data_IF_617943437173
#
_entry.id   IF_617943437173
#
_cell.length_a   1.000
_cell.length_b   1.000
_cell.length_c   1.000
_cell.angle_alpha   90.00
_cell.angle_beta   90.00
_cell.angle_gamma   90.00
#
_symmetry.space_group_name_H-M   'P 1'
#
loop_
_entity.id
_entity.type
_entity.pdbx_description
1 polymer ?
#
# COMPACT_ATOMS: atom_id res chain seq x y z
N UNK A 1 -38.64 -9.21 -0.21
CA UNK A 1 -38.24 -10.87 -0.09
C UNK A 1 -36.43 -10.29 0.19
N UNK A 2 -35.95 -10.95 0.96
CA UNK A 2 -34.18 -11.09 1.47
C UNK A 2 -33.87 -11.83 -0.10
N UNK A 3 -33.15 -11.46 -0.78
CA UNK A 3 -32.79 -11.40 -2.70
C UNK A 3 -31.45 -12.25 -1.73
N UNK A 4 -30.88 -12.73 -0.81
CA UNK A 4 -29.21 -13.30 -0.45
C UNK A 4 -29.53 -14.64 -0.57
N UNK A 5 -28.54 -15.65 -0.55
CA UNK A 5 -28.39 -16.88 -0.46
C UNK A 5 -27.18 -17.09 0.63
N UNK A 6 -27.57 -18.10 1.24
CA UNK A 6 -25.74 -18.90 2.12
C UNK A 6 -25.25 -19.50 1.30
N UNK A 7 -23.97 -19.43 1.05
CA UNK A 7 -23.17 -20.43 0.09
C UNK A 7 -22.70 -21.74 0.77
N UNK A 8 -22.50 -22.57 0.44
CA UNK A 8 -21.75 -23.56 0.90
C UNK A 8 -20.88 -24.43 0.25
N UNK A 9 -19.62 -24.30 0.83
CA UNK A 9 -18.48 -24.85 0.23
C UNK A 9 -17.84 -26.51 0.44
N UNK A 10 -18.55 -26.76 0.85
CA UNK A 10 -18.70 -28.03 0.81
C UNK A 10 -18.03 -29.41 -0.02
N UNK A 11 -18.41 -28.30 -1.36
CA UNK A 11 -17.96 -29.19 -2.74
C UNK A 11 -16.56 -28.71 -3.31
N UNK A 12 -15.52 -27.59 -3.00
CA UNK A 12 -15.21 -26.83 -3.61
C UNK A 12 -14.25 -27.63 -3.28
N UNK A 13 -12.83 -27.97 -3.55
CA UNK A 13 -11.54 -28.51 -3.65
C UNK A 13 -10.77 -27.75 -2.93
N UNK A 14 -10.60 -26.25 -3.39
CA UNK A 14 -10.02 -24.97 -3.15
C UNK A 14 -11.03 -24.09 -3.55
N UNK A 15 -10.57 -23.01 -2.65
CA UNK A 15 -11.43 -21.63 -2.34
C UNK A 15 -10.39 -20.74 -1.67
N UNK A 16 -10.91 -19.49 -1.89
CA UNK A 16 -10.23 -18.07 -0.91
C UNK A 16 -11.19 -16.98 -1.38
N UNK A 17 -11.57 -16.84 -0.59
CA UNK A 17 -12.68 -15.35 -0.75
C UNK A 17 -12.96 -14.55 0.32
N UNK A 18 -13.21 -13.44 0.12
CA UNK A 18 -13.44 -12.24 1.33
C UNK A 18 -14.72 -11.64 1.05
N UNK A 19 -15.09 -10.65 2.28
CA UNK A 19 -16.33 -10.13 2.60
C UNK A 19 -16.23 -8.79 1.03
N UNK A 20 -17.23 -8.67 0.70
CA UNK A 20 -17.01 -7.51 -0.92
C UNK A 20 -16.70 -8.24 -2.21
N UNK A 21 -15.74 -9.17 -2.16
CA UNK A 21 -15.21 -9.97 -3.33
C UNK A 21 -16.52 -9.77 -4.46
N UNK A 22 -16.28 -9.37 -5.52
CA UNK A 22 -17.47 -9.62 -6.84
C UNK A 22 -16.59 -10.79 -7.59
N UNK A 23 -17.58 -12.25 -7.91
CA UNK A 23 -17.15 -13.46 -7.89
C UNK A 23 -18.27 -14.11 -8.92
N UNK A 24 -17.97 -14.89 -9.34
CA UNK A 24 -19.02 -15.76 -10.60
C UNK A 24 -18.73 -17.17 -9.91
N UNK A 25 -20.06 -18.08 -9.58
CA UNK A 25 -20.21 -18.86 -8.86
C UNK A 25 -21.00 -20.06 -9.69
N UNK A 26 -20.39 -21.24 -9.51
CA UNK A 26 -21.34 -22.08 -10.91
C UNK A 26 -21.75 -23.14 -9.20
N UNK A 27 -23.05 -23.63 -9.76
CA UNK A 27 -23.68 -24.59 -8.38
C UNK A 27 -25.20 -24.74 -8.65
N UNK A 28 -25.54 -25.44 -7.91
CA UNK A 28 -27.21 -25.45 -7.41
C UNK A 28 -27.68 -25.07 -6.18
N UNK A 29 -29.04 -24.72 -6.49
CA UNK A 29 -29.97 -24.88 -4.86
C UNK A 29 -30.69 -26.22 -5.08
N UNK A 30 -30.41 -27.04 -4.18
CA UNK A 30 -30.75 -28.33 -3.41
C UNK A 30 -32.47 -27.79 -3.50
N UNK A 31 -32.69 -27.11 -2.35
CA UNK A 31 -33.28 -26.66 -1.29
C UNK A 31 -33.44 -25.42 -0.68
N UNK A 32 -34.57 -24.55 -0.26
CA UNK A 32 -34.69 -23.04 1.03
C UNK A 32 -33.40 -22.08 -0.02
N UNK A 33 -32.62 -21.53 0.71
CA UNK A 33 -31.93 -20.58 0.48
C UNK A 33 -30.27 -20.96 0.13
N UNK A 34 -29.92 -21.99 0.23
CA UNK A 34 -28.16 -22.24 0.20
C UNK A 34 -28.23 -23.07 -1.23
N UNK A 35 -27.35 -22.64 -1.70
CA UNK A 35 -26.42 -21.98 -2.92
C UNK A 35 -25.06 -23.15 -3.06
N UNK A 36 -25.28 -24.48 -3.38
CA UNK A 36 -24.06 -25.64 -2.91
C UNK A 36 -22.63 -25.07 -4.03
N UNK A 37 -22.20 -24.42 -4.11
CA UNK A 37 -20.90 -23.98 -4.93
C UNK A 37 -19.85 -25.53 -5.50
N UNK A 38 -20.19 -25.26 -6.86
CA UNK A 38 -18.97 -26.61 -7.25
C UNK A 38 -17.74 -26.28 -7.63
N UNK A 39 -18.05 -24.72 -8.65
CA UNK A 39 -16.84 -23.87 -8.98
C UNK A 39 -17.07 -21.87 -8.39
N UNK A 40 -15.99 -21.94 -8.38
CA UNK A 40 -16.15 -20.21 -8.29
C UNK A 40 -14.47 -19.46 -9.12
N UNK A 41 -15.27 -18.85 -9.67
CA UNK A 41 -14.04 -17.29 -10.49
C UNK A 41 -14.09 -16.10 -10.23
N UNK A 42 -12.94 -16.06 -9.63
CA UNK A 42 -12.60 -14.47 -8.65
C UNK A 42 -11.90 -13.76 -9.96
N UNK A 43 -11.54 -14.05 -11.21
CA UNK A 43 -10.31 -13.71 -11.89
C UNK A 43 -10.56 -12.61 -13.02
N UNK A 44 -10.30 -11.40 -12.35
CA UNK A 44 -10.09 -10.36 -13.47
C UNK A 44 -9.10 -10.01 -14.10
N UNK A 45 -8.32 -10.42 -15.36
CA UNK A 45 -7.06 -9.64 -15.96
C UNK A 45 -7.45 -8.03 -16.33
N UNK A 46 -6.37 -7.52 -15.39
CA UNK A 46 -6.13 -6.20 -15.48
C UNK A 46 -5.12 -5.79 -17.07
N UNK A 47 -4.98 -4.87 -17.16
CA UNK A 47 -4.15 -4.40 -18.43
C UNK A 47 -2.58 -4.45 -17.69
N UNK A 48 -1.57 -5.40 -18.72
CA UNK A 48 -0.25 -5.38 -18.32
C UNK A 48 -0.02 -4.37 -17.83
N UNK A 49 1.39 -4.04 -16.73
CA UNK A 49 2.20 -2.62 -16.51
C UNK A 49 2.53 -2.33 -17.80
N UNK A 50 3.03 -1.05 -18.07
CA UNK A 50 3.57 -0.51 -18.89
C UNK A 50 4.74 -0.68 -19.23
N UNK A 51 5.42 -1.11 -20.20
CA UNK A 51 6.60 -1.27 -20.01
C UNK A 51 7.86 -0.56 -19.83
N UNK A 52 9.19 -1.27 -19.63
CA UNK A 52 9.67 -0.21 -18.16
C UNK A 52 10.41 1.34 -19.50
N UNK A 53 10.31 2.40 -19.38
CA UNK A 53 11.27 3.38 -20.11
C UNK A 53 12.14 4.21 -19.19
N UNK A 54 13.02 3.23 -18.93
CA UNK A 54 13.84 4.04 -17.96
C UNK A 54 15.49 3.83 -18.45
N UNK A 55 15.73 4.85 -18.91
CA UNK A 55 16.69 5.67 -19.44
C UNK A 55 18.66 5.19 -18.44
N UNK A 56 18.55 5.62 -17.55
CA UNK A 56 19.61 5.30 -16.14
C UNK A 56 18.92 4.61 -15.00
N UNK A 57 19.68 3.85 -14.12
CA UNK A 57 19.69 3.46 -13.38
C UNK A 57 18.79 4.42 -12.02
N UNK A 58 17.44 3.94 -11.61
CA UNK A 58 16.82 4.80 -10.60
C UNK A 58 16.88 4.03 -9.43
N UNK A 59 16.93 4.83 -7.98
CA UNK A 59 17.34 4.21 -6.77
C UNK A 59 16.14 4.93 -5.78
N UNK A 60 15.33 4.10 -5.43
CA UNK A 60 14.41 3.78 -4.19
C UNK A 60 14.82 3.79 -3.16
N UNK A 61 14.24 4.66 -2.08
CA UNK A 61 13.34 4.08 -0.35
C UNK A 61 11.86 4.71 -0.37
N UNK A 62 11.76 3.08 0.32
CA UNK A 62 10.21 3.63 0.82
C UNK A 62 10.29 3.13 2.19
N UNK A 63 9.64 3.59 3.00
CA UNK A 63 9.22 3.74 4.70
C UNK A 63 8.01 4.08 4.61
N UNK A 64 7.17 3.03 5.76
CA UNK A 64 5.40 3.56 6.72
C UNK A 64 6.18 3.42 7.87
N UNK A 65 4.95 4.71 7.75
CA UNK A 65 4.87 4.89 9.51
C UNK A 65 4.16 3.40 10.14
N UNK A 66 4.23 3.92 11.62
CA UNK A 66 4.50 4.93 12.54
C UNK A 66 6.55 5.43 12.54
N UNK A 67 6.48 6.50 12.32
CA UNK A 67 7.64 7.27 12.83
C UNK A 67 8.20 7.61 14.17
N UNK A 68 7.58 6.96 15.10
CA UNK A 68 8.35 7.40 16.66
C UNK A 68 7.67 6.29 17.18
N UNK A 69 8.27 5.92 18.41
CA UNK A 69 7.92 4.49 19.34
C UNK A 69 6.65 4.70 20.54
N UNK A 70 5.58 4.19 20.50
CA UNK A 70 4.72 4.58 21.19
C UNK A 70 4.56 4.67 22.51
N UNK A 71 5.92 5.08 22.93
CA UNK A 71 6.36 5.72 24.28
C UNK A 71 6.67 7.22 24.24
N UNK A 72 7.03 7.67 23.40
CA UNK A 72 7.30 8.98 23.24
C UNK A 72 7.01 9.51 22.14
N UNK A 73 7.57 10.99 21.33
CA UNK A 73 7.31 11.46 20.33
C UNK A 73 8.46 12.21 19.84
N UNK A 74 9.85 11.34 20.16
CA UNK A 74 11.09 11.68 19.61
C UNK A 74 11.23 11.26 18.45
N UNK A 75 10.78 10.73 17.89
CA UNK A 75 11.19 10.32 16.61
C UNK A 75 12.57 9.77 16.12
N UNK A 76 13.39 9.11 16.95
CA UNK A 76 14.32 8.29 17.37
C UNK A 76 14.50 7.28 15.46
N UNK A 77 13.49 6.73 15.35
CA UNK A 77 13.23 5.85 13.86
C UNK A 77 13.13 6.74 12.65
N UNK A 78 12.74 7.89 12.67
CA UNK A 78 12.91 8.73 11.62
C UNK A 78 14.05 9.16 11.70
N UNK A 79 14.98 9.46 12.57
CA UNK A 79 16.23 10.40 13.01
C UNK A 79 17.25 8.85 12.35
N UNK A 80 17.10 7.64 12.21
CA UNK A 80 17.82 7.07 11.90
C UNK A 80 17.92 6.71 10.12
N UNK A 81 16.30 6.79 9.90
CA UNK A 81 15.79 6.76 8.56
C UNK A 81 16.87 7.91 7.62
N UNK A 82 16.69 8.96 8.45
CA UNK A 82 16.93 10.26 7.73
C UNK A 82 18.71 10.35 7.79
N UNK A 83 19.69 9.65 8.23
CA UNK A 83 20.84 9.47 8.65
C UNK A 83 21.42 8.33 7.72
N UNK A 84 20.42 7.56 7.59
CA UNK A 84 20.61 6.52 5.91
C UNK A 84 20.25 7.12 4.95
N UNK A 85 19.52 7.54 4.62
CA UNK A 85 18.95 8.81 3.34
C UNK A 85 20.06 9.48 2.95
N UNK A 86 20.48 10.58 3.99
CA UNK A 86 21.77 11.25 3.72
C UNK A 86 23.18 10.76 3.56
N UNK A 87 23.73 9.51 3.14
CA UNK A 87 24.62 8.66 3.27
C UNK A 87 24.44 8.28 1.67
N UNK A 88 23.09 7.87 1.69
CA UNK A 88 22.64 6.76 0.02
C UNK A 88 22.22 7.61 -0.78
N UNK A 89 21.37 8.92 -0.80
CA UNK A 89 21.17 9.79 -1.36
C UNK A 89 19.82 8.92 -2.94
N UNK A 90 19.14 8.39 -2.32
CA UNK A 90 18.51 7.51 -3.53
C UNK A 90 17.68 8.95 -4.31
N UNK A 91 17.40 8.32 -5.36
CA UNK A 91 16.61 9.26 -6.83
C UNK A 91 15.33 9.60 -6.18
N UNK A 92 14.58 8.26 -5.68
CA UNK A 92 13.26 8.78 -4.74
C UNK A 92 12.82 8.01 -3.68
N UNK A 93 12.55 8.57 -2.79
CA UNK A 93 11.92 8.64 -1.52
C UNK A 93 10.69 8.64 -1.52
N UNK A 94 9.98 7.17 -1.55
CA UNK A 94 8.39 6.66 -0.92
C UNK A 94 7.72 7.27 0.30
N UNK A 95 7.28 7.72 1.34
CA UNK A 95 7.32 7.72 2.65
C UNK A 95 5.18 7.94 2.66
N UNK A 96 5.09 6.64 3.20
CA UNK A 96 3.37 6.68 3.81
C UNK A 96 3.12 6.40 5.39
N UNK A 97 2.42 7.18 5.70
CA UNK A 97 1.77 7.46 6.93
C UNK A 97 1.70 6.19 7.90
N UNK A 98 0.86 6.69 9.19
CA UNK A 98 1.08 7.54 9.94
C UNK A 98 2.25 8.20 10.40
N UNK A 99 2.77 9.34 10.38
CA UNK A 99 2.72 10.66 10.49
C UNK A 99 3.58 11.04 11.72
N UNK A 100 1.87 11.26 11.99
CA UNK A 100 1.59 11.75 13.22
C UNK A 100 -0.03 10.87 13.68
N UNK A 101 0.44 9.50 14.17
CA UNK A 101 -0.71 8.87 14.52
C UNK A 101 -1.66 9.41 15.45
N UNK A 102 -3.20 9.25 14.85
CA UNK A 102 -3.88 10.23 16.13
C UNK A 102 -4.71 9.33 17.30
N UNK A 103 -4.11 7.72 17.35
CA UNK A 103 -4.29 7.17 18.84
C UNK A 103 -2.80 6.77 19.12
N UNK A 104 -1.88 7.27 19.11
CA UNK A 104 -0.65 7.75 19.57
C UNK A 104 -0.84 8.84 20.86
N UNK A 105 -0.17 7.59 22.42
CA UNK A 105 -0.94 8.03 23.55
C UNK A 105 -0.49 9.62 23.75
N UNK A 106 0.76 10.38 23.32
CA UNK A 106 1.20 11.62 23.81
C UNK A 106 0.34 12.27 22.76
N UNK A 107 -0.52 11.96 21.38
CA UNK A 107 -0.72 12.83 20.34
C UNK A 107 -1.62 14.49 21.11
N UNK A 108 -2.60 14.10 22.18
CA UNK A 108 -3.14 14.90 22.72
C UNK A 108 -2.65 15.96 23.70
N UNK A 109 -0.93 15.67 23.92
CA UNK A 109 -0.49 16.50 24.68
C UNK A 109 0.64 17.77 24.07
N UNK A 110 0.57 17.77 22.61
CA UNK A 110 1.12 18.17 21.92
C UNK A 110 0.56 19.92 21.81
N UNK A 111 1.75 21.29 22.53
CA UNK A 111 1.22 22.14 22.83
C UNK A 111 0.98 22.99 21.24
N UNK A 112 1.23 22.10 20.04
CA UNK A 112 1.25 23.10 19.05
C UNK A 112 -0.20 21.86 18.24
N UNK A 113 -0.54 22.66 16.93
CA UNK A 113 -1.69 22.38 15.84
C UNK A 113 -0.80 20.63 15.54
N UNK A 114 -1.41 19.81 14.82
CA UNK A 114 -1.22 18.50 13.82
C UNK A 114 -0.76 19.07 12.87
N UNK A 115 -1.41 19.94 12.53
CA UNK A 115 -0.87 20.83 10.93
C UNK A 115 0.77 21.20 11.00
N UNK A 116 0.21 22.02 11.85
CA UNK A 116 1.99 22.84 12.45
C UNK A 116 3.47 22.08 12.55
N UNK A 117 2.88 20.51 13.42
CA UNK A 117 3.38 19.73 13.78
C UNK A 117 3.88 18.78 12.64
N UNK A 118 3.21 18.63 11.62
CA UNK A 118 3.52 17.86 10.80
C UNK A 118 4.24 18.66 9.51
N UNK A 119 4.00 19.58 9.16
CA UNK A 119 4.29 20.94 8.09
C UNK A 119 6.13 20.90 8.73
N UNK A 120 6.33 21.07 10.32
CA UNK A 120 7.76 20.90 10.99
C UNK A 120 8.50 19.51 10.77
N UNK A 121 7.90 18.50 10.69
CA UNK A 121 8.56 17.36 9.92
C UNK A 121 8.96 17.07 8.92
N UNK A 122 7.51 17.51 7.90
CA UNK A 122 8.22 17.48 6.55
C UNK A 122 9.24 18.53 6.36
N UNK A 123 9.15 19.60 6.97
CA UNK A 123 10.71 20.39 6.52
C UNK A 123 11.94 19.78 7.29
N UNK A 124 11.98 19.36 8.47
CA UNK A 124 12.73 18.18 8.55
C UNK A 124 13.24 17.13 7.93
N UNK A 125 12.15 16.65 6.97
CA UNK A 125 12.88 15.91 6.39
C UNK A 125 13.14 16.06 4.87
N UNK A 126 12.68 17.36 4.57
CA UNK A 126 13.12 17.90 3.21
C UNK A 126 14.55 19.10 2.95
N UNK A 127 14.89 19.29 4.18
CA UNK A 127 15.94 19.81 4.83
C UNK A 127 17.79 18.54 4.69
N UNK A 128 16.83 17.45 5.92
CA UNK A 128 17.94 16.14 5.77
C UNK A 128 18.06 15.81 4.05
N UNK A 129 17.40 15.53 3.53
CA UNK A 129 17.21 15.13 2.16
C UNK A 129 17.74 15.56 1.20
N UNK A 130 17.74 17.26 1.17
CA UNK A 130 17.97 18.21 -0.01
C UNK A 130 16.86 17.58 -1.19
N UNK A 131 17.88 18.45 -2.19
CA UNK A 131 17.24 18.71 -4.06
C UNK A 131 16.89 17.96 -4.58
N UNK A 132 17.85 16.87 -4.22
CA UNK A 132 18.01 15.55 -5.59
C UNK A 132 17.23 14.72 -5.67
N UNK A 133 16.77 14.45 -4.38
CA UNK A 133 16.01 13.26 -4.31
C UNK A 133 14.29 13.39 -4.45
N UNK A 134 13.85 12.96 -5.61
CA UNK A 134 12.24 13.22 -5.31
C UNK A 134 11.09 12.85 -4.15
N UNK A 135 10.48 13.37 -3.23
CA UNK A 135 10.26 13.19 -2.43
C UNK A 135 8.41 12.92 -2.22
N UNK A 136 7.72 11.65 -2.30
CA UNK A 136 6.54 11.15 -2.66
C UNK A 136 5.80 11.28 -1.06
N UNK A 137 4.92 11.65 -1.07
CA UNK A 137 4.24 11.52 0.61
C UNK A 137 2.98 11.08 0.33
N UNK A 138 2.26 10.30 0.60
CA UNK A 138 0.91 9.71 0.83
C UNK A 138 0.56 9.54 2.49
N UNK A 139 -0.11 10.41 2.94
CA UNK A 139 -0.75 10.71 4.52
C UNK A 139 -1.56 9.22 4.92
N UNK A 140 -1.91 9.12 5.63
CA UNK A 140 -2.74 7.71 6.72
C UNK A 140 -3.74 8.74 7.01
N UNK A 141 -4.99 7.75 7.13
CA UNK A 141 -6.46 8.00 7.77
C UNK A 141 -6.38 8.20 9.21
N UNK A 142 -4.83 7.71 9.80
CA UNK A 142 -4.82 7.94 10.87
C UNK A 142 -3.63 8.62 10.69
N UNK A 143 -3.36 9.89 10.35
CA UNK A 143 -2.88 10.67 10.49
C UNK A 143 -3.62 12.15 11.38
N UNK A 144 -3.35 12.20 12.15
CA UNK A 144 -3.90 13.22 13.09
C UNK A 144 -4.17 14.65 12.40
N UNK A 145 -3.54 14.73 11.39
CA UNK A 145 -3.74 16.07 10.62
C UNK A 145 -4.94 15.54 9.60
N UNK A 146 -5.01 14.41 8.88
CA UNK A 146 -5.61 14.00 7.64
C UNK A 146 -6.97 14.24 7.78
N UNK A 147 -7.60 13.72 6.57
CA UNK A 147 -9.31 13.57 6.68
C UNK A 147 -9.29 12.28 6.96
N UNK A 148 -10.61 12.24 7.90
CA UNK A 148 -10.17 10.23 8.21
C UNK A 148 -11.39 9.75 7.62
N UNK A 149 -11.15 9.77 6.23
CA UNK A 149 -11.90 9.08 5.32
C UNK A 149 -11.84 8.70 4.11
N UNK A 150 -11.36 7.43 4.38
CA UNK A 150 -10.87 7.16 2.75
C UNK A 150 -11.65 6.49 1.62
N UNK A 151 -11.53 7.45 0.46
CA UNK A 151 -9.92 7.34 -0.32
C UNK A 151 -9.69 9.17 0.12
N UNK A 152 -8.60 9.16 0.70
CA UNK A 152 -8.17 10.98 1.22
C UNK A 152 -7.04 11.66 -0.04
N UNK A 153 -7.57 12.85 -0.48
CA UNK A 153 -6.85 13.72 -0.81
C UNK A 153 -5.24 14.06 -0.16
N UNK A 154 -4.44 14.39 -0.86
CA UNK A 154 -3.53 15.25 -0.70
C UNK A 154 -3.17 16.31 0.66
N UNK A 155 -2.46 16.49 1.37
CA UNK A 155 -2.39 17.38 2.50
C UNK A 155 -2.11 18.62 1.84
N UNK A 156 -2.26 19.67 2.16
CA UNK A 156 -1.94 21.08 1.99
C UNK A 156 -0.72 21.40 3.08
N UNK A 157 0.22 22.03 2.11
CA UNK A 157 1.39 22.21 3.05
C UNK A 157 1.45 24.01 2.82
N UNK A 158 1.68 24.57 3.69
CA UNK A 158 1.89 26.12 3.54
C UNK A 158 3.59 26.52 2.68
N UNK A 159 4.59 26.08 2.75
CA UNK A 159 6.06 25.80 2.39
C UNK A 159 5.68 24.87 1.17
N UNK A 160 6.23 25.29 -0.18
CA UNK A 160 6.08 24.22 -1.05
C UNK A 160 7.97 24.34 -1.37
N UNK A 161 8.09 22.72 -1.59
CA UNK A 161 9.03 21.99 -2.31
C UNK A 161 9.46 21.95 -3.88
N UNK A 162 10.43 21.96 -4.10
CA UNK A 162 10.41 21.56 -5.99
C UNK A 162 10.19 20.08 -5.78
N UNK A 163 11.30 19.25 -5.54
CA UNK A 163 10.92 18.26 -5.45
C UNK A 163 9.83 17.00 -4.01
N UNK A 164 8.75 17.87 -3.83
CA UNK A 164 8.33 17.12 -2.65
C UNK A 164 6.76 16.89 -3.19
N UNK A 165 6.17 16.15 -3.52
CA UNK A 165 5.07 15.56 -3.96
C UNK A 165 3.92 15.02 -2.64
N UNK A 166 3.34 15.57 -2.79
CA UNK A 166 2.03 15.25 -1.77
C UNK A 166 0.95 14.49 -2.45
N UNK A 167 0.67 13.36 -2.26
CA UNK A 167 -0.03 12.67 -2.92
C UNK A 167 -1.82 12.29 -1.92
N UNK A 168 -2.97 11.71 -3.00
CA UNK A 168 -3.62 11.34 -2.40
C UNK A 168 -3.45 9.31 -1.84
N UNK A 169 -4.52 9.11 -0.87
CA UNK A 169 -4.51 7.86 -0.84
C UNK A 169 -5.52 6.94 -1.20
N UNK A 170 -5.36 6.04 -2.14
CA UNK A 170 -4.37 5.62 -2.64
C UNK A 170 -4.04 6.30 -3.96
N UNK A 171 -2.91 5.91 -4.41
CA UNK A 171 -2.28 6.60 -5.42
C UNK A 171 -1.70 5.90 -6.67
N UNK A 172 -1.63 6.17 -7.82
CA UNK A 172 -0.71 5.36 -9.02
C UNK A 172 -0.58 6.50 -10.07
N UNK A 173 1.17 6.74 -9.40
CA UNK A 173 1.72 7.77 -10.27
C UNK A 173 3.01 7.31 -11.78
N UNK A 174 3.14 8.13 -12.24
CA UNK A 174 4.19 7.86 -13.23
C UNK A 174 5.23 8.15 -13.02
N UNK A 175 6.39 7.70 -12.56
CA UNK A 175 7.94 8.59 -12.86
C UNK A 175 8.86 8.40 -14.00
N UNK A 176 8.28 8.91 -14.83
CA UNK A 176 8.90 8.71 -16.30
C UNK A 176 8.89 7.40 -16.96
N UNK A 177 7.68 6.96 -16.58
CA UNK A 177 7.88 5.66 -17.39
C UNK A 177 7.89 4.27 -16.65
N UNK A 178 8.34 4.42 -15.26
CA UNK A 178 7.90 3.02 -14.40
C UNK A 178 6.50 3.74 -13.15
N UNK A 179 5.58 3.20 -13.53
CA UNK A 179 4.59 3.07 -12.80
C UNK A 179 3.85 2.84 -11.37
N UNK A 180 3.82 3.67 -10.09
CA UNK A 180 4.25 3.32 -8.77
C UNK A 180 2.65 3.40 -8.49
N UNK A 181 2.25 2.18 -7.46
CA UNK A 181 0.92 2.28 -7.18
C UNK A 181 1.22 2.34 -5.51
N UNK A 182 0.89 3.17 -4.60
CA UNK A 182 0.60 3.11 -3.36
C UNK A 182 -0.51 3.38 -2.54
N UNK A 183 -0.57 2.68 -1.16
CA UNK A 183 -1.89 3.05 -0.77
C UNK A 183 -1.07 2.62 1.11
N UNK A 184 -1.06 3.71 1.89
CA UNK A 184 -1.09 4.06 3.28
C UNK A 184 -2.30 3.07 4.11
N UNK A 185 -3.06 2.44 3.68
CA UNK A 185 -3.89 1.41 4.31
C UNK A 185 -3.00 0.26 4.73
N UNK A 186 -3.83 0.00 5.49
CA UNK A 186 -3.11 -1.71 5.61
C UNK A 186 -4.03 -2.99 4.72
N UNK A 187 -4.29 -3.03 3.67
CA UNK A 187 -5.52 -3.72 2.93
C UNK A 187 -4.74 -5.47 2.69
N UNK A 188 -3.42 -5.05 3.01
CA UNK A 188 -3.21 -6.57 3.10
C UNK A 188 -3.03 -7.40 4.56
N UNK A 189 -3.62 -6.65 5.57
CA UNK A 189 -3.94 -7.55 6.93
C UNK A 189 -5.39 -7.59 6.83
N UNK A 190 -5.89 -6.87 6.78
CA UNK A 190 -7.93 -6.21 6.41
C UNK A 190 -8.01 -7.76 5.89
N UNK A 191 -7.49 -8.11 4.22
CA UNK A 191 -7.82 -8.92 4.03
C UNK A 191 -7.80 -10.19 4.30
N UNK A 192 -6.45 -10.45 4.71
CA UNK A 192 -5.82 -11.80 5.23
C UNK A 192 -6.52 -11.87 6.42
N UNK A 193 -7.25 -11.10 7.42
CA UNK A 193 -7.91 -11.35 8.74
C UNK A 193 -9.15 -11.48 8.45
N UNK A 194 -10.00 -11.65 7.01
CA UNK A 194 -11.16 -11.43 6.79
C UNK A 194 -10.93 -12.52 5.48
N UNK A 195 -10.59 -13.24 5.05
CA UNK A 195 -10.40 -14.01 4.02
C UNK A 195 -10.97 -15.52 5.00
N UNK A 196 -12.19 -16.44 4.23
CA UNK A 196 -12.26 -18.01 3.93
C UNK A 196 -11.06 -18.29 2.84
N UNK A 197 -10.57 -19.00 3.46
CA UNK A 197 -9.43 -19.96 2.38
C UNK A 197 -9.68 -21.57 2.89
N UNK A 198 -9.45 -22.43 1.47
CA UNK A 198 -9.38 -23.96 1.97
C UNK A 198 -8.36 -24.02 0.30
N UNK A 199 -7.69 -24.84 1.17
CA UNK A 199 -6.15 -25.57 0.22
C UNK A 199 -6.13 -24.30 -1.31
N UNK A 200 -5.91 -22.97 -0.63
CA UNK A 200 -5.80 -21.60 -1.52
C UNK A 200 -4.24 -21.25 -2.07
N UNK A 201 -3.18 -22.24 -1.64
CA UNK A 201 -1.71 -21.79 -2.20
C UNK A 201 -1.18 -20.80 -1.14
N UNK A 202 -0.09 -19.98 -1.45
CA UNK A 202 0.63 -18.77 -0.45
C UNK A 202 -0.04 -18.18 0.24
N UNK A 203 -0.07 -17.38 0.99
CA UNK A 203 -1.11 -16.40 1.51
C UNK A 203 -0.67 -14.96 1.42
N UNK A 204 0.56 -14.43 1.18
CA UNK A 204 0.62 -13.45 0.74
C UNK A 204 0.21 -13.33 -0.90
N UNK A 205 0.78 -14.14 -1.78
CA UNK A 205 0.46 -13.82 -2.92
C UNK A 205 -1.30 -13.99 -3.34
N UNK A 206 -1.89 -14.45 -2.34
CA UNK A 206 -3.55 -14.72 -2.70
C UNK A 206 -4.00 -13.14 -2.15
N UNK A 207 -3.56 -12.90 -1.07
CA UNK A 207 -3.68 -11.30 -1.05
C UNK A 207 -3.53 -10.21 -2.46
N UNK A 208 -2.51 -10.82 -2.78
CA UNK A 208 -2.27 -9.71 -3.87
C UNK A 208 -3.19 -9.56 -5.03
N UNK A 209 -3.54 -11.38 -5.49
CA UNK A 209 -3.97 -12.15 -6.44
C UNK A 209 -5.52 -10.88 -5.92
N UNK A 210 -5.92 -10.97 -4.76
CA UNK A 210 -7.18 -10.44 -4.51
C UNK A 210 -7.63 -9.05 -5.43
N UNK A 211 -6.42 -7.76 -4.42
CA UNK A 211 -6.35 -6.65 -5.55
C UNK A 211 -6.41 -6.64 -6.50
N UNK A 212 -5.38 -7.14 -7.31
CA UNK A 212 -5.77 -7.25 -8.83
C UNK A 212 -6.32 -7.71 -9.51
N UNK A 213 -7.34 -9.04 -8.98
CA UNK A 213 -8.69 -9.38 -9.42
C UNK A 213 -10.24 -9.07 -9.42
N UNK A 214 -9.56 -7.97 -8.53
CA UNK A 214 -10.67 -6.83 -7.62
C UNK A 214 -10.91 -5.84 -8.65
N UNK A 215 -9.63 -5.20 -9.24
CA UNK A 215 -9.09 -3.76 -9.76
C UNK A 215 -9.32 -2.74 -8.90
N UNK A 216 -8.79 -2.98 -7.50
CA UNK A 216 -9.26 -1.76 -6.27
C UNK A 216 -8.04 -2.29 -5.24
N UNK A 217 -7.71 -1.08 -5.12
CA UNK A 217 -6.33 -0.97 -3.72
C UNK A 217 -7.24 -1.39 -2.41
N UNK A 218 -8.82 -1.21 -2.22
CA UNK A 218 -9.21 -1.33 -1.57
C UNK A 218 -10.65 -2.12 -1.62
N UNK A 219 -10.44 -3.76 -1.70
CA UNK A 219 -11.39 -4.51 -2.61
C UNK A 219 -12.80 -5.28 -1.23
N UNK A 220 -11.86 -5.44 0.17
CA UNK A 220 -12.75 -5.88 0.92
C UNK A 220 -14.00 -4.46 1.54
N UNK A 221 -15.39 -5.16 1.44
CA UNK A 221 -16.01 -4.04 1.66
C UNK A 221 -17.45 -5.11 2.80
N UNK A 222 -17.73 -4.77 3.68
CA UNK A 222 -17.76 -3.63 4.74
C UNK A 222 -15.92 -3.23 5.35
N UNK A 223 -15.38 -2.29 5.32
CA UNK A 223 -13.77 -2.42 5.83
C UNK A 223 -13.30 -3.35 7.14
N UNK A 224 -12.90 -3.64 7.03
CA UNK A 224 -11.86 -4.29 8.18
C UNK A 224 -11.62 -3.73 9.68
N UNK A 225 -11.37 -2.61 9.54
CA UNK A 225 -11.01 -1.71 10.33
C UNK A 225 -12.53 -0.68 10.65
N UNK A 226 -13.07 -1.01 11.81
CA UNK A 226 -14.09 -0.72 12.08
C UNK A 226 -14.04 1.04 12.09
N UNK A 227 -12.89 1.15 12.81
CA UNK A 227 -12.19 2.49 13.17
C UNK A 227 -12.21 3.41 11.47
N UNK A 228 -11.91 2.61 10.22
CA UNK A 228 -12.01 3.63 8.86
C UNK A 228 -13.03 3.34 8.03
N UNK A 229 -13.29 4.85 8.32
CA UNK A 229 -14.45 5.29 7.63
C UNK A 229 -14.11 5.37 6.29
N UNK A 230 -15.40 4.73 5.17
CA UNK A 230 -14.86 4.85 3.68
C UNK A 230 -15.72 5.23 3.36
N UNK A 231 -15.94 6.19 2.25
CA UNK A 231 -16.79 6.99 1.41
C UNK A 231 -16.81 5.59 -0.10
N UNK A 232 -17.69 4.85 -0.52
CA UNK A 232 -17.67 4.00 -1.37
C UNK A 232 -18.07 4.54 -2.78
N UNK A 233 -18.10 5.90 -2.86
CA UNK A 233 -18.50 6.83 -3.97
C UNK A 233 -16.99 6.87 -4.50
N UNK A 234 -16.72 7.81 -3.53
CA UNK A 234 -14.88 7.85 -3.85
C UNK A 234 -14.22 6.95 -4.08
N UNK A 235 -14.16 6.00 -3.28
CA UNK A 235 -13.24 4.58 -3.71
C UNK A 235 -13.48 4.04 -5.27
N UNK A 236 -15.13 4.36 -5.81
CA UNK A 236 -15.02 3.79 -6.87
C UNK A 236 -14.55 4.69 -7.87
N UNK A 237 -14.37 5.64 -7.76
CA UNK A 237 -13.66 6.80 -8.59
C UNK A 237 -12.33 6.85 -8.67
N UNK A 238 -11.16 6.59 -7.22
CA UNK A 238 -10.10 6.93 -6.99
C UNK A 238 -9.04 6.12 -6.27
N UNK A 239 -9.93 5.04 -5.80
CA UNK A 239 -8.92 3.92 -5.51
C UNK A 239 -9.50 2.23 -6.31
N UNK A 240 -9.40 2.54 -7.70
CA UNK A 240 -9.33 1.92 -8.44
C UNK A 240 -8.12 1.17 -9.44
N UNK A 241 -7.48 -0.08 -8.97
CA UNK A 241 -6.88 -0.47 -9.89
C UNK A 241 -6.77 -0.87 -11.60
N UNK A 242 -7.30 -0.09 -12.71
CA UNK A 242 -7.09 -0.20 -13.99
C UNK A 242 -6.32 -1.32 -15.14
N UNK A 243 -5.05 -1.11 -14.15
CA UNK A 243 -4.10 -1.41 -14.87
C UNK A 243 -2.83 -1.61 -13.79
N UNK A 244 -2.18 -2.80 -13.93
CA UNK A 244 -1.17 -3.16 -13.04
C UNK A 244 0.28 -2.23 -13.21
N UNK A 245 0.30 -1.85 -11.65
CA UNK A 245 1.72 -1.03 -11.88
C UNK A 245 2.55 -1.82 -11.74
N UNK A 246 3.87 -0.86 -12.11
CA UNK A 246 5.23 -1.88 -12.21
C UNK A 246 5.30 -2.04 -10.89
N UNK A 247 5.72 -1.13 -10.06
CA UNK A 247 5.77 -1.03 -8.46
C UNK A 247 4.30 -0.95 -7.76
N UNK A 248 4.27 -1.89 -6.89
CA UNK A 248 2.91 -1.62 -5.94
C UNK A 248 3.19 -2.05 -4.48
N UNK A 249 3.58 -0.80 -3.15
CA UNK A 249 4.13 -0.60 -2.70
C UNK A 249 2.56 -0.69 -1.66
N UNK A 250 2.32 -2.01 -0.56
CA UNK A 250 1.39 -2.18 0.26
C UNK A 250 1.84 -2.22 1.91
N UNK A 251 2.41 -1.22 2.81
CA UNK A 251 2.30 -1.49 3.90
C UNK A 251 1.75 -1.99 4.80
N UNK A 252 2.16 -3.18 5.83
CA UNK A 252 1.59 -3.99 6.50
C UNK A 252 2.26 -4.71 7.85
N UNK A 253 1.37 -4.88 8.73
CA UNK A 253 1.68 -5.00 10.17
C UNK A 253 2.13 -6.37 10.08
N UNK A 254 1.67 -7.04 8.52
CA UNK A 254 2.55 -8.52 8.22
C UNK A 254 4.13 -8.16 8.13
N UNK A 255 4.26 -9.38 8.36
CA UNK A 255 5.74 -9.10 7.93
C UNK A 255 6.53 -9.04 6.86
N UNK A 256 7.28 -7.93 6.83
CA UNK A 256 7.95 -7.54 5.61
C UNK A 256 7.98 -8.67 4.16
N UNK A 257 7.89 -8.57 2.80
CA UNK A 257 7.94 -8.71 1.66
C UNK A 257 8.53 -8.25 0.46
N UNK A 258 8.80 -9.29 -0.94
CA UNK A 258 9.06 -8.28 -1.64
C UNK A 258 8.38 -9.46 -2.60
N UNK A 259 7.37 -9.51 -3.69
CA UNK A 259 7.05 -10.07 -4.42
C UNK A 259 6.95 -9.94 -6.10
N UNK A 260 7.38 -10.63 -6.68
CA UNK A 260 6.77 -10.25 -8.32
C UNK A 260 5.81 -11.69 -8.11
N UNK A 261 4.64 -10.20 -9.03
CA UNK A 261 3.23 -10.78 -9.07
C UNK A 261 2.59 -10.37 -10.47
N UNK A 262 2.36 -11.01 -11.57
CA UNK A 262 1.95 -10.55 -12.46
C UNK A 262 3.07 -9.67 -12.95
N UNK A 263 4.30 -9.44 -13.07
CA UNK A 263 4.88 -8.34 -13.39
C UNK A 263 5.20 -7.60 -12.57
N UNK A 264 4.60 -7.37 -11.66
CA UNK A 264 4.35 -6.15 -10.53
C UNK A 264 5.38 -6.38 -9.41
N UNK A 265 5.79 -5.58 -8.85
CA UNK A 265 6.87 -5.74 -7.85
C UNK A 265 5.85 -5.05 -6.99
N UNK A 266 6.13 -6.37 -6.35
CA UNK A 266 4.80 -5.73 -4.68
C UNK A 266 5.89 -5.64 -3.26
N UNK A 267 5.44 -4.52 -2.53
CA UNK A 267 6.34 -4.60 -1.64
C UNK A 267 5.72 -4.31 -0.22
N UNK A 268 5.60 -4.66 0.53
CA UNK A 268 5.74 -4.10 2.14
C UNK A 268 6.94 -3.95 2.45
N UNK A 269 7.09 -2.70 3.06
CA UNK A 269 8.46 -2.27 4.17
C UNK A 269 8.60 -2.78 5.30
N UNK A 270 7.65 -3.15 5.82
CA UNK A 270 7.29 -3.43 6.81
C UNK A 270 7.18 -1.66 7.49
N UNK A 271 6.73 -1.43 9.13
CA UNK A 271 7.11 -0.60 9.78
C UNK A 271 8.63 0.37 10.30
N UNK A 272 8.62 1.50 10.41
CA UNK A 272 9.53 2.09 10.40
C UNK A 272 9.76 2.35 11.91
N UNK A 273 8.67 2.58 12.93
CA UNK A 273 8.94 1.97 14.45
C UNK A 273 8.01 0.53 14.29
N UNK A 274 8.84 -0.41 15.13
CA UNK A 274 8.00 -1.46 15.43
C UNK A 274 8.32 -2.38 16.55
N UNK A 275 7.88 -2.86 17.79
CA UNK A 275 8.64 -3.40 18.80
C UNK A 275 9.37 -4.90 18.34
N UNK A 276 9.77 -4.95 17.46
CA UNK A 276 10.24 -6.04 16.79
C UNK A 276 11.74 -5.57 15.89
N UNK A 277 11.99 -4.25 16.17
CA UNK A 277 12.57 -3.44 15.22
C UNK A 277 12.20 -2.79 14.05
N UNK A 278 12.47 -1.84 13.75
CA UNK A 278 11.89 -0.86 12.05
C UNK A 278 12.54 -1.41 11.05
N UNK A 279 11.70 -1.41 10.01
CA UNK A 279 12.08 -1.83 8.85
C UNK A 279 11.63 -0.53 7.57
N UNK A 280 12.80 -0.42 6.40
CA UNK A 280 12.35 0.19 5.09
C UNK A 280 13.11 -0.72 4.10
N UNK A 281 12.60 -0.14 3.06
CA UNK A 281 12.71 -1.08 1.17
C UNK A 281 13.44 0.10 0.69
N UNK A 282 14.58 -0.52 0.39
CA UNK A 282 15.34 -0.13 -0.94
C UNK A 282 15.27 -1.36 -1.93
N UNK A 283 14.64 -0.66 -2.94
CA UNK A 283 15.06 -0.98 -4.23
C UNK A 283 15.84 -0.12 -5.27
N UNK A 284 16.36 -0.68 -6.81
CA UNK A 284 16.63 -0.20 -7.96
C UNK A 284 16.18 -0.73 -8.82
N UNK A 285 15.70 -0.18 -10.14
CA UNK A 285 15.42 0.18 -11.59
C UNK A 285 16.75 0.05 -12.76
N UNK A 286 17.02 -1.03 -12.92
CA UNK A 286 17.81 -1.18 -13.88
C UNK A 286 17.46 -0.59 -15.34
N UNK A 287 18.18 0.82 -16.36
CA UNK A 287 18.10 0.86 -17.45
C UNK A 287 17.15 -0.22 -18.23
N UNK A 288 16.55 0.23 -19.28
CA UNK A 288 15.96 -0.18 -20.42
C UNK A 288 16.82 -0.87 -21.34
N UNK A 289 17.14 -2.16 -21.72
CA UNK A 289 18.15 -2.20 -22.86
C UNK A 289 17.47 -2.62 -24.16
N UNK A 290 17.84 -1.41 -25.00
CA UNK A 290 17.06 -1.56 -26.53
C UNK A 290 17.47 -3.11 -26.90
N UNK A 291 16.42 -3.73 -27.61
CA UNK A 291 15.93 -4.82 -28.58
C UNK A 291 15.67 -5.98 -27.10
N UNK A 292 15.85 -5.57 -25.98
CA UNK A 292 15.35 -6.67 -25.31
C UNK A 292 14.17 -6.19 -24.36
N UNK A 293 12.80 -7.07 -24.11
CA UNK A 293 11.78 -6.89 -23.14
C UNK A 293 11.90 -6.70 -21.74
N UNK A 294 11.77 -5.31 -21.13
CA UNK A 294 12.09 -4.70 -20.08
C UNK A 294 11.03 -5.25 -19.27
N UNK A 295 11.50 -5.47 -18.41
CA UNK A 295 10.56 -6.67 -17.10
C UNK A 295 10.85 -6.31 -16.12
N UNK A 296 10.11 -6.54 -15.00
CA UNK A 296 10.06 -5.98 -13.45
C UNK A 296 11.44 -6.92 -13.00
N UNK A 297 11.35 -8.46 -13.40
CA UNK A 297 11.69 -9.75 -13.20
C UNK A 297 13.54 -9.59 -13.81
N UNK A 298 13.62 -8.89 -14.56
CA UNK A 298 15.06 -8.84 -15.01
C UNK A 298 16.01 -7.24 -14.47
N UNK A 299 14.73 -6.26 -13.96
CA UNK A 299 15.73 -4.99 -14.24
C UNK A 299 15.25 -4.61 -12.64
N UNK A 300 15.01 -5.31 -11.07
CA UNK A 300 14.80 -4.91 -10.51
C UNK A 300 15.78 -6.05 -9.19
N UNK A 301 16.67 -4.91 -8.23
CA UNK A 301 17.13 -5.89 -7.37
C UNK A 301 15.92 -4.98 -5.92
N UNK A 302 15.66 -5.76 -5.21
CA UNK A 302 15.35 -4.90 -3.76
C UNK A 302 15.63 -5.56 -2.26
N UNK A 303 15.66 -4.89 -1.25
CA UNK A 303 16.33 -5.22 -0.13
C UNK A 303 15.43 -4.68 1.26
N UNK A 304 14.97 -5.41 1.73
CA UNK A 304 14.10 -4.59 3.18
C UNK A 304 15.44 -4.91 4.06
N UNK A 305 15.58 -3.57 4.55
CA UNK A 305 16.26 -3.28 5.90
C UNK A 305 16.16 -3.15 6.82
N UNK A 306 16.47 -3.30 7.96
CA UNK A 306 16.17 -2.82 9.80
C UNK A 306 16.60 -1.27 9.40
N UNK A 307 15.74 -0.24 10.07
CA UNK A 307 16.59 1.08 10.81
C UNK A 307 17.79 0.95 11.68
#
# INVERSE_FOLDING_TARGET
MDPTLTLNFSRVKSASIFPGQVVLAKGFIPRGKTFMVEEIHTERKLTPATPLQIDRELQFVVASGPFTDSTDLFYEPLHDLLKYLKDHRPDVLVLTGPFLDADHKMVGELAETFDTFFEKMIGGIMEAIGSHTAVLVVTSQKDAMALSVYPTPPPTLRRTYPNLYMLPDPSLVDLDGLTLGVTSTDVVDHLLSHEFAVNAGERMHRAINHLFHQGSFYPLYPPADEDMAYDSQLALKYAQLKQLPNVLILPSDQRHFVRLVNDCLVINPGRVADKKGGTFARFLVAPSVPGKPANMFNSVACQVQRI
#
